data_IF_567285709748
#
_entry.id   IF_567285709748
#
_cell.length_a   1.000
_cell.length_b   1.000
_cell.length_c   1.000
_cell.angle_alpha   90.00
_cell.angle_beta   90.00
_cell.angle_gamma   90.00
#
_symmetry.space_group_name_H-M   'P 1'
#
loop_
_entity.id
_entity.type
_entity.pdbx_description
1 polymer ?
#
# COMPACT_ATOMS: atom_id res chain seq x y z
N UNK A 1 -32.68 -34.90 -14.85
CA UNK A 1 -31.77 -34.46 -13.24
C UNK A 1 -32.26 -32.87 -13.30
N UNK A 2 -32.74 -32.49 -12.30
CA UNK A 2 -32.73 -30.99 -12.05
C UNK A 2 -31.32 -30.53 -11.90
N UNK A 3 -31.06 -29.39 -12.48
CA UNK A 3 -29.95 -28.51 -13.04
C UNK A 3 -29.59 -27.85 -11.48
N UNK A 4 -28.16 -27.93 -10.91
CA UNK A 4 -27.64 -27.90 -9.87
C UNK A 4 -27.65 -25.88 -10.17
N UNK A 5 -28.06 -25.37 -9.45
CA UNK A 5 -28.04 -23.88 -9.35
C UNK A 5 -26.77 -23.63 -8.18
N UNK A 6 -25.93 -22.84 -8.76
CA UNK A 6 -24.84 -22.02 -8.43
C UNK A 6 -24.41 -20.78 -8.01
N UNK A 7 -24.57 -20.72 -6.86
CA UNK A 7 -23.95 -19.46 -6.41
C UNK A 7 -22.81 -19.13 -6.31
N UNK A 8 -22.21 -17.68 -6.78
CA UNK A 8 -20.52 -18.13 -6.34
C UNK A 8 -20.22 -16.04 -6.33
N UNK A 9 -19.21 -15.91 -5.07
CA UNK A 9 -18.95 -14.48 -4.81
C UNK A 9 -18.69 -13.91 -5.83
N UNK A 10 -19.27 -12.87 -5.91
CA UNK A 10 -18.69 -11.68 -7.63
C UNK A 10 -17.51 -11.36 -6.73
N UNK A 11 -16.45 -11.52 -7.70
CA UNK A 11 -15.08 -11.39 -7.24
C UNK A 11 -14.43 -9.61 -7.44
N UNK A 12 -15.30 -9.67 -8.51
CA UNK A 12 -14.89 -7.93 -8.57
C UNK A 12 -15.33 -6.97 -7.33
N UNK A 13 -17.13 -7.08 -6.60
CA UNK A 13 -17.35 -6.67 -5.61
C UNK A 13 -16.69 -7.16 -3.99
N UNK A 14 -16.60 -8.22 -4.29
CA UNK A 14 -15.21 -8.93 -3.44
C UNK A 14 -13.66 -8.12 -3.47
N UNK A 15 -13.16 -7.71 -4.32
CA UNK A 15 -11.87 -7.39 -4.04
C UNK A 15 -11.84 -5.80 -4.02
N UNK A 16 -13.21 -5.33 -4.21
CA UNK A 16 -13.43 -3.90 -4.05
C UNK A 16 -13.28 -3.46 -2.54
N UNK A 17 -14.13 -4.82 -1.56
CA UNK A 17 -14.02 -4.49 -0.28
C UNK A 17 -13.12 -5.13 0.43
N UNK A 18 -12.25 -6.19 -0.13
CA UNK A 18 -11.12 -6.48 0.94
C UNK A 18 -9.97 -6.14 0.53
N UNK A 19 -9.81 -5.08 -0.67
CA UNK A 19 -8.54 -4.68 -0.64
C UNK A 19 -8.54 -3.23 -1.37
N UNK A 20 -10.20 -2.83 -0.67
CA UNK A 20 -9.67 -1.07 -0.79
C UNK A 20 -10.51 -0.74 0.94
N UNK A 21 -11.58 -1.32 1.03
CA UNK A 21 -12.38 -1.21 2.07
C UNK A 21 -12.06 -1.19 3.26
N UNK A 22 -12.04 -2.94 3.57
CA UNK A 22 -12.07 -3.59 5.16
C UNK A 22 -10.07 -3.32 5.32
N UNK A 23 -9.22 -3.15 4.42
CA UNK A 23 -7.99 -2.72 4.18
C UNK A 23 -7.65 -1.40 4.48
N UNK A 24 -8.47 -0.01 4.73
CA UNK A 24 -8.53 0.97 4.15
C UNK A 24 -7.69 1.26 5.84
N UNK A 25 -8.07 1.37 6.78
CA UNK A 25 -7.39 1.65 8.25
C UNK A 25 -6.20 1.39 8.31
N UNK A 26 -5.91 -0.14 8.39
CA UNK A 26 -4.50 -0.47 8.27
C UNK A 26 -3.30 0.64 7.30
N UNK A 27 -4.00 0.79 5.99
CA UNK A 27 -3.55 1.65 4.90
C UNK A 27 -3.49 2.81 5.47
N UNK A 28 -4.30 3.36 5.93
CA UNK A 28 -4.32 5.23 6.45
C UNK A 28 -2.54 4.78 7.85
N UNK A 29 -2.64 4.29 8.57
CA UNK A 29 -1.72 4.06 9.23
C UNK A 29 -0.50 3.87 9.02
N UNK A 30 -0.06 2.61 7.88
CA UNK A 30 1.01 2.70 7.13
C UNK A 30 1.43 3.94 6.34
N UNK A 31 0.38 4.60 5.70
CA UNK A 31 0.72 5.75 4.97
C UNK A 31 1.16 6.92 6.25
N UNK A 32 0.62 7.51 7.60
CA UNK A 32 1.01 8.05 8.23
C UNK A 32 2.95 7.71 9.02
N UNK A 33 2.61 6.37 9.00
CA UNK A 33 4.02 6.25 9.35
C UNK A 33 5.43 6.17 8.75
N UNK A 34 5.12 5.82 7.04
CA UNK A 34 6.07 5.95 6.17
C UNK A 34 6.25 7.19 5.59
N UNK A 35 4.75 8.24 6.09
CA UNK A 35 5.21 9.97 6.21
C UNK A 35 5.99 10.71 6.97
N UNK A 36 5.76 10.22 8.21
CA UNK A 36 6.20 9.90 9.68
C UNK A 36 7.77 9.88 9.69
N UNK A 37 8.60 9.18 8.66
CA UNK A 37 10.08 8.56 8.28
C UNK A 37 10.36 9.29 7.35
N UNK A 38 9.67 9.46 6.02
CA UNK A 38 9.81 10.47 4.94
C UNK A 38 10.20 11.82 5.71
N UNK A 39 9.68 12.43 6.38
CA UNK A 39 9.66 13.38 6.75
C UNK A 39 11.35 14.22 7.18
N UNK A 40 11.99 13.29 7.66
CA UNK A 40 13.69 13.38 7.63
C UNK A 40 14.19 13.78 6.51
N UNK A 41 13.67 13.83 5.13
CA UNK A 41 13.91 14.78 4.17
C UNK A 41 13.03 15.25 3.05
N UNK A 42 12.94 16.16 2.50
CA UNK A 42 11.86 16.65 1.64
C UNK A 42 12.14 16.30 0.20
N UNK A 43 13.47 15.49 0.33
CA UNK A 43 13.20 14.80 -1.22
C UNK A 43 12.39 13.43 -1.45
N UNK A 44 12.22 12.91 -0.07
CA UNK A 44 11.26 11.48 -0.03
C UNK A 44 9.62 12.12 -0.38
N UNK A 45 9.31 11.30 -1.34
CA UNK A 45 8.04 11.82 -1.74
C UNK A 45 7.36 10.28 -1.19
N UNK A 46 5.90 10.77 -0.51
CA UNK A 46 5.23 9.47 -0.27
C UNK A 46 4.01 9.24 -0.81
N UNK A 47 3.10 8.49 -1.74
CA UNK A 47 2.13 8.65 -1.98
C UNK A 47 0.97 7.43 -1.96
N UNK A 48 -0.40 7.49 -2.20
CA UNK A 48 -0.95 6.16 -2.31
C UNK A 48 -1.34 5.42 -3.44
N UNK A 49 -1.12 4.36 -3.68
CA UNK A 49 -1.40 3.79 -4.88
C UNK A 49 -2.53 2.91 -4.74
N UNK A 50 -3.71 3.12 -5.52
CA UNK A 50 -5.36 2.41 -5.02
C UNK A 50 -5.49 2.28 -6.37
N UNK A 51 -5.34 1.09 -7.28
CA UNK A 51 -4.99 0.67 -8.16
C UNK A 51 -5.93 -0.55 -8.34
N UNK A 52 -7.17 -0.57 -9.07
CA UNK A 52 -8.23 -1.57 -9.30
C UNK A 52 -8.17 -2.86 -8.31
N UNK A 53 -6.59 -3.32 -8.31
CA UNK A 53 -6.51 -5.06 -8.05
C UNK A 53 -5.58 -4.71 -6.78
N UNK A 54 -5.07 -3.52 -6.35
CA UNK A 54 -3.72 -3.35 -5.02
C UNK A 54 -4.32 -1.96 -4.47
N UNK A 55 -3.91 -2.18 -3.44
CA UNK A 55 -3.88 -1.05 -2.56
C UNK A 55 -2.26 -0.88 -1.43
N UNK A 56 -1.32 0.10 -1.79
CA UNK A 56 -0.36 0.40 -1.25
C UNK A 56 0.06 1.51 -1.11
N UNK A 57 0.91 1.80 -0.02
CA UNK A 57 1.96 3.20 0.13
C UNK A 57 2.79 2.83 -0.43
N UNK A 58 3.45 4.51 -1.73
CA UNK A 58 4.97 4.41 -2.14
C UNK A 58 5.74 5.28 -1.85
N UNK A 59 6.93 4.87 -1.06
CA UNK A 59 7.92 5.68 -1.20
C UNK A 59 8.56 6.02 -1.59
N UNK A 60 9.34 7.18 -2.43
CA UNK A 60 10.21 7.49 -3.80
C UNK A 60 11.34 8.50 -3.10
N UNK A 61 12.52 8.35 -4.02
CA UNK A 61 13.20 9.23 -3.17
C UNK A 61 14.37 9.31 -4.62
N UNK A 62 15.17 10.75 -4.87
CA UNK A 62 16.45 10.30 -6.23
C UNK A 62 17.29 9.41 -5.90
N UNK A 63 17.48 8.84 -7.33
CA UNK A 63 18.39 7.69 -6.76
C UNK A 63 19.85 8.14 -6.53
N UNK A 64 20.86 9.27 -7.13
CA UNK A 64 21.42 9.72 -6.46
C UNK A 64 21.32 10.01 -4.49
N UNK A 65 20.40 10.37 -4.22
CA UNK A 65 20.02 10.09 -2.81
C UNK A 65 20.31 8.89 -2.04
N UNK A 66 19.58 8.05 -2.61
CA UNK A 66 19.23 6.86 -2.00
C UNK A 66 20.65 5.98 -2.41
N UNK A 67 22.15 6.41 -3.22
CA UNK A 67 22.68 5.57 -3.43
C UNK A 67 23.65 6.38 -2.62
N UNK A 68 23.79 7.75 -1.37
CA UNK A 68 24.26 8.10 -0.72
C UNK A 68 24.02 7.96 0.69
N UNK A 69 22.46 8.06 0.84
CA UNK A 69 22.20 7.74 2.24
C UNK A 69 20.87 6.67 2.62
N UNK A 70 20.70 5.72 1.58
CA UNK A 70 20.32 4.48 2.29
C UNK A 70 18.94 4.75 2.72
N UNK A 71 18.02 5.91 2.58
CA UNK A 71 16.99 6.14 3.40
C UNK A 71 15.76 4.82 2.83
N UNK A 72 15.72 4.64 1.82
CA UNK A 72 14.58 3.70 1.09
C UNK A 72 14.68 2.62 1.77
N UNK A 73 15.97 1.82 1.65
CA UNK A 73 16.44 0.66 2.15
C UNK A 73 16.41 0.32 3.76
N UNK A 74 16.37 1.46 4.35
CA UNK A 74 16.38 1.68 6.03
C UNK A 74 14.86 1.69 6.54
N UNK A 75 14.00 2.36 5.90
CA UNK A 75 12.38 2.48 5.81
C UNK A 75 11.72 1.10 5.61
N UNK A 76 12.24 0.36 4.55
CA UNK A 76 12.62 -1.29 4.86
C UNK A 76 11.76 -1.88 5.96
N UNK A 77 12.61 -2.09 6.78
CA UNK A 77 13.35 -2.66 7.76
C UNK A 77 12.70 -1.97 9.20
N UNK A 78 11.75 -1.05 8.88
CA UNK A 78 11.17 -0.70 10.02
C UNK A 78 9.46 -0.51 9.96
N UNK A 79 8.91 -0.35 8.88
CA UNK A 79 7.36 -0.86 8.51
C UNK A 79 6.66 -2.42 9.21
N UNK A 80 6.31 -2.29 10.55
CA UNK A 80 5.84 -3.46 11.22
C UNK A 80 4.85 -2.95 11.15
N UNK A 81 3.63 -4.21 10.91
CA UNK A 81 2.23 -4.53 10.16
C UNK A 81 1.86 -5.30 11.39
#
# INVERSE_FOLDING_TARGET
MAKKVRVVLNRKAFGTEALHKAVKPVMDDVQEQVEGMAAVDPAIKVYRNEDTDRTNVVATAPAAFEQAHGVLSQMLGMVVV
#
